data_IF_476371541700
#
_entry.id   IF_476371541700
#
_cell.length_a   1.000
_cell.length_b   1.000
_cell.length_c   1.000
_cell.angle_alpha   90.00
_cell.angle_beta   90.00
_cell.angle_gamma   90.00
#
_symmetry.space_group_name_H-M   'P 1'
#
loop_
_entity.id
_entity.type
_entity.pdbx_description
1 polymer ?
#
# COMPACT_ATOMS: atom_id res chain seq x y z
N UNK A 1 -6.64 -8.07 -6.49
CA UNK A 1 -6.38 -7.56 -8.00
C UNK A 1 -4.85 -7.83 -8.19
N UNK A 2 -4.57 -8.62 -9.27
CA UNK A 2 -2.94 -8.33 -9.43
C UNK A 2 -3.14 -7.62 -11.19
N UNK A 3 -3.93 -7.81 -11.68
CA UNK A 3 -3.97 -7.61 -13.52
C UNK A 3 -4.77 -6.00 -13.58
N UNK A 4 -4.77 -5.39 -14.47
CA UNK A 4 -5.89 -4.40 -14.99
C UNK A 4 -6.83 -4.88 -15.59
N UNK A 5 -6.77 -5.86 -16.35
CA UNK A 5 -7.97 -6.46 -16.77
C UNK A 5 -9.14 -6.89 -15.68
N UNK A 6 -8.90 -7.42 -14.55
CA UNK A 6 -9.41 -7.81 -13.74
C UNK A 6 -9.67 -6.56 -12.48
N UNK A 7 -9.13 -5.33 -12.66
CA UNK A 7 -9.53 -4.04 -11.87
C UNK A 7 -10.04 -3.51 -13.00
N UNK A 8 -10.97 -3.58 -14.26
CA UNK A 8 -11.46 -3.22 -15.10
C UNK A 8 -12.80 -3.80 -14.79
N UNK A 9 -12.81 -5.29 -14.59
CA UNK A 9 -13.94 -6.18 -14.40
C UNK A 9 -14.77 -5.68 -13.24
N UNK A 10 -13.82 -5.26 -12.20
CA UNK A 10 -14.30 -5.39 -10.82
C UNK A 10 -15.23 -3.76 -10.87
N UNK A 11 -14.49 -3.04 -11.12
CA UNK A 11 -15.33 -1.55 -11.34
C UNK A 11 -16.07 -1.84 -12.75
N UNK A 12 -16.83 -2.46 -13.59
CA UNK A 12 -17.80 -3.13 -14.55
C UNK A 12 -18.52 -3.59 -13.43
N UNK A 13 -18.49 -4.44 -12.54
CA UNK A 13 -19.32 -5.47 -11.95
C UNK A 13 -19.54 -4.21 -10.32
N UNK A 14 -19.50 -3.03 -10.42
CA UNK A 14 -19.77 -2.25 -9.24
C UNK A 14 -19.14 -2.44 -8.32
N UNK A 15 -17.79 -2.49 -7.95
CA UNK A 15 -17.00 -2.87 -7.04
C UNK A 15 -16.64 -1.03 -6.60
N UNK A 16 -16.41 -1.13 -4.95
CA UNK A 16 -16.43 0.63 -4.86
C UNK A 16 -15.35 1.06 -4.61
N UNK A 17 -14.07 -0.35 -4.80
CA UNK A 17 -12.73 -0.30 -4.19
C UNK A 17 -11.96 -1.24 -4.91
N UNK A 18 -10.92 -1.19 -4.42
CA UNK A 18 -9.45 -2.33 -5.27
C UNK A 18 -8.54 -2.15 -4.62
N UNK A 19 -8.37 -3.79 -4.05
CA UNK A 19 -7.09 -3.89 -3.03
C UNK A 19 -6.11 -4.67 -3.83
N UNK A 20 -4.77 -4.28 -4.49
CA UNK A 20 -3.65 -4.77 -4.97
C UNK A 20 -2.96 -5.26 -4.08
N UNK A 21 -3.37 -6.80 -4.63
CA UNK A 21 -2.69 -7.51 -3.15
C UNK A 21 -2.45 -9.34 -4.06
N UNK A 22 -1.39 -9.80 -3.54
CA UNK A 22 -0.95 -11.49 -3.63
C UNK A 22 -1.18 -12.34 -2.82
N UNK A 23 -1.90 -11.47 -1.66
CA UNK A 23 -2.21 -12.50 -0.59
C UNK A 23 -0.95 -12.49 0.34
N UNK A 24 -0.09 -11.85 0.35
CA UNK A 24 1.16 -12.04 1.04
C UNK A 24 2.25 -12.96 0.39
N UNK A 25 2.37 -13.66 -0.44
CA UNK A 25 2.52 -14.54 -1.23
C UNK A 25 2.42 -15.86 -1.06
N UNK A 26 1.16 -15.93 -0.70
CA UNK A 26 0.37 -17.41 0.37
C UNK A 26 -0.40 -18.50 -0.67
N UNK A 27 -0.82 -17.39 -1.78
CA UNK A 27 -1.66 -17.81 -2.67
C UNK A 27 -0.98 -18.71 -3.88
N UNK A 28 -0.86 -17.96 -5.07
CA UNK A 28 -0.04 -18.16 -6.22
C UNK A 28 1.35 -17.69 -6.18
N UNK A 29 2.49 -18.40 -6.02
CA UNK A 29 3.97 -18.33 -5.61
C UNK A 29 3.90 -17.80 -7.07
N UNK A 30 5.23 -17.06 -7.12
CA UNK A 30 5.83 -16.35 -8.09
C UNK A 30 4.66 -15.49 -9.45
N UNK A 31 3.37 -15.25 -8.07
CA UNK A 31 2.79 -14.13 -8.98
C UNK A 31 3.80 -12.89 -8.43
N UNK A 32 3.06 -11.14 -9.39
CA UNK A 32 4.15 -10.30 -9.55
C UNK A 32 4.05 -9.55 -8.07
N UNK A 33 5.32 -9.11 -7.59
CA UNK A 33 5.04 -8.25 -6.02
C UNK A 33 4.08 -7.46 -6.31
N UNK A 34 3.07 -6.89 -5.14
CA UNK A 34 1.97 -5.90 -5.07
C UNK A 34 1.97 -5.06 -5.72
N UNK A 35 3.42 -4.47 -5.19
CA UNK A 35 3.46 -2.83 -5.08
C UNK A 35 4.10 -2.61 -6.85
N UNK A 36 4.69 -3.52 -7.67
CA UNK A 36 4.82 -3.33 -9.12
C UNK A 36 3.96 -3.55 -10.20
N UNK A 37 2.46 -4.14 -9.74
CA UNK A 37 0.98 -3.99 -10.09
C UNK A 37 0.76 -2.56 -9.96
N UNK A 38 0.93 -2.03 -8.66
CA UNK A 38 0.05 -0.75 -8.09
C UNK A 38 -0.06 0.48 -9.25
N UNK A 39 0.70 0.41 -10.08
CA UNK A 39 0.71 1.97 -10.99
C UNK A 39 -0.40 1.71 -12.04
N UNK A 40 0.03 0.26 -12.57
CA UNK A 40 -0.60 -0.14 -13.59
C UNK A 40 -2.24 -0.01 -13.56
N UNK A 41 -2.43 -0.61 -12.85
CA UNK A 41 -4.07 -0.68 -11.50
C UNK A 41 -4.15 0.71 -11.50
N UNK A 42 -3.73 1.58 -11.04
CA UNK A 42 -4.27 3.06 -10.54
C UNK A 42 -3.74 3.89 -12.30
N UNK A 43 -3.74 3.86 -12.76
CA UNK A 43 -3.66 4.45 -14.04
C UNK A 43 -5.12 3.80 -14.94
N UNK A 44 -5.11 2.55 -14.94
CA UNK A 44 -6.49 2.06 -15.76
C UNK A 44 -7.85 2.37 -14.55
N UNK A 45 -7.16 1.97 -13.38
CA UNK A 45 -8.57 2.55 -12.48
C UNK A 45 -8.95 4.12 -12.61
N UNK A 46 -7.95 5.12 -12.92
CA UNK A 46 -8.64 6.92 -13.21
C UNK A 46 -9.01 7.05 -12.15
N UNK A 47 -8.81 7.16 -11.20
CA UNK A 47 -10.07 7.89 -10.44
C UNK A 47 -11.55 7.17 -9.82
N UNK A 48 -11.72 6.17 -10.66
CA UNK A 48 -13.38 5.89 -10.46
C UNK A 48 -13.74 4.88 -9.15
N UNK A 49 -12.70 4.46 -8.35
CA UNK A 49 -12.40 3.97 -7.42
C UNK A 49 -11.24 4.29 -6.66
N UNK A 50 -12.01 4.03 -5.42
CA UNK A 50 -9.88 4.12 -4.51
C UNK A 50 -9.55 2.55 -5.07
N UNK A 51 -8.04 2.75 -4.33
CA UNK A 51 -6.94 1.91 -4.61
C UNK A 51 -6.13 1.80 -3.46
N UNK A 52 -6.19 0.52 -3.04
CA UNK A 52 -5.66 0.19 -1.59
C UNK A 52 -4.23 -0.41 -2.04
N UNK A 53 -3.42 -0.75 -1.39
CA UNK A 53 -2.39 -1.84 -1.69
C UNK A 53 -1.64 -2.78 -0.04
N UNK A 54 -1.52 -3.76 -0.26
CA UNK A 54 -0.92 -4.42 0.73
C UNK A 54 -0.01 -5.46 0.01
N UNK A 55 0.65 -6.38 1.32
CA UNK A 55 2.05 -7.42 0.95
C UNK A 55 3.08 -6.31 0.56
N UNK A 56 3.87 -6.95 1.92
CA UNK A 56 5.54 -6.55 1.67
C UNK A 56 5.74 -5.20 2.55
N UNK A 57 4.55 -4.13 3.69
CA UNK A 57 5.01 -3.33 3.66
C UNK A 57 5.05 -3.10 5.24
N UNK A 58 6.65 -2.70 5.46
CA UNK A 58 7.17 -2.96 7.06
C UNK A 58 7.65 -1.87 7.46
N UNK A 59 8.04 -0.79 6.81
CA UNK A 59 8.33 0.60 7.06
C UNK A 59 7.95 1.93 6.61
N UNK A 60 8.15 2.92 7.45
CA UNK A 60 7.46 4.38 6.70
C UNK A 60 7.51 4.40 5.21
N UNK A 61 8.48 4.36 4.81
CA UNK A 61 9.45 4.33 3.41
C UNK A 61 8.71 3.60 2.34
N UNK A 62 7.80 2.38 3.14
CA UNK A 62 7.52 1.69 2.18
C UNK A 62 5.82 2.15 1.91
N UNK A 63 5.23 2.88 3.19
CA UNK A 63 3.72 3.31 3.09
C UNK A 63 3.97 4.56 2.48
N UNK A 64 4.73 5.64 2.21
CA UNK A 64 4.97 6.62 1.28
C UNK A 64 5.28 6.19 -0.23
N UNK A 65 5.67 5.28 -0.35
CA UNK A 65 6.54 5.02 -1.88
C UNK A 65 4.72 4.46 -2.38
N UNK A 66 3.89 3.59 -1.41
CA UNK A 66 2.87 2.82 -2.00
C UNK A 66 1.70 4.18 -2.44
N UNK A 67 1.80 5.52 -1.48
CA UNK A 67 0.97 6.59 -1.25
C UNK A 67 1.35 7.55 -3.02
N UNK A 68 2.29 7.70 -2.49
CA UNK A 68 3.10 8.46 -4.22
C UNK A 68 3.05 7.91 -5.41
N UNK A 69 2.88 6.48 -4.74
CA UNK A 69 2.37 5.83 -6.52
C UNK A 69 0.90 5.28 -6.93
N UNK A 70 -0.08 6.20 -5.79
CA UNK A 70 -1.42 6.60 -6.21
C UNK A 70 -2.67 5.74 -5.35
N UNK A 71 -1.66 4.95 -4.49
CA UNK A 71 -2.52 4.22 -3.71
C UNK A 71 -3.32 4.83 -2.46
N UNK A 72 -4.77 5.16 -2.01
CA UNK A 72 -5.37 5.86 -1.14
C UNK A 72 -4.67 5.21 0.19
N UNK A 73 -4.54 3.71 0.18
CA UNK A 73 -3.71 3.53 1.92
C UNK A 73 -3.11 2.64 1.82
N UNK A 74 -2.35 1.57 2.96
CA UNK A 74 -1.88 0.54 2.75
C UNK A 74 -2.58 -0.15 3.31
N UNK A 75 -2.20 -1.67 3.67
CA UNK A 75 -2.99 -2.77 4.40
C UNK A 75 -1.95 -3.61 5.14
N UNK A 76 -1.78 -4.10 6.32
CA UNK A 76 -0.56 -4.88 6.79
C UNK A 76 -1.08 -5.71 7.47
N UNK A 77 -0.45 -7.11 7.42
CA UNK A 77 -0.62 -8.57 7.88
C UNK A 77 -0.32 -8.80 9.26
N UNK A 78 0.53 -9.75 8.44
CA UNK A 78 1.91 -10.30 9.78
C UNK A 78 2.29 -9.34 10.52
N UNK A 79 2.63 -8.20 10.58
CA UNK A 79 3.29 -7.56 11.34
C UNK A 79 2.66 -7.27 12.49
N UNK A 80 0.88 -7.24 12.20
CA UNK A 80 -0.15 -6.83 13.29
C UNK A 80 -0.47 -8.01 14.13
N UNK A 81 -0.46 -9.57 13.70
CA UNK A 81 0.05 -10.63 14.25
C UNK A 81 0.90 -10.93 14.96
N UNK A 82 2.43 -10.47 14.54
CA UNK A 82 3.35 -10.37 15.79
C UNK A 82 3.34 -9.50 16.63
N UNK A 83 2.94 -8.50 16.72
CA UNK A 83 2.53 -7.52 17.62
C UNK A 83 1.59 -8.44 18.65
N UNK A 84 0.42 -8.90 18.31
CA UNK A 84 -0.68 -9.76 18.87
C UNK A 84 0.11 -10.43 20.07
N UNK A 85 1.38 -11.55 18.97
CA UNK A 85 1.96 -12.31 20.04
C UNK A 85 2.28 -12.01 20.61
N UNK A 86 3.39 -10.69 20.60
CA UNK A 86 4.45 -10.28 21.68
C UNK A 86 3.75 -9.61 22.79
N UNK A 87 2.21 -8.81 22.59
CA UNK A 87 2.09 -8.37 23.50
C UNK A 87 0.40 -7.83 23.78
N UNK A 88 -0.35 -8.51 22.97
CA UNK A 88 -1.44 -8.86 23.08
C UNK A 88 -2.26 -7.42 22.05
N UNK A 89 -2.96 -6.60 22.33
CA UNK A 89 -3.84 -5.10 21.83
C UNK A 89 -2.74 -4.31 22.19
N UNK A 90 -1.84 -4.23 22.92
CA UNK A 90 -0.53 -2.95 23.14
C UNK A 90 0.75 -3.43 22.17
N UNK A 91 0.75 -4.50 22.03
CA UNK A 91 1.56 -5.07 20.61
C UNK A 91 1.13 -4.66 19.34
N UNK A 92 -0.12 -5.26 19.05
CA UNK A 92 -0.62 -4.79 18.31
C UNK A 92 -0.64 -2.73 18.18
N UNK A 93 -0.96 -2.22 19.14
CA UNK A 93 -0.97 -0.82 18.92
C UNK A 93 0.12 -0.20 18.65
N UNK A 94 1.24 -0.79 19.20
CA UNK A 94 2.95 -0.64 19.01
C UNK A 94 2.83 -1.42 17.66
N UNK A 95 2.91 -1.79 16.94
CA UNK A 95 3.06 -1.78 15.63
C UNK A 95 2.57 -0.92 14.69
N UNK A 96 1.27 -0.25 14.93
CA UNK A 96 0.52 0.89 14.41
C UNK A 96 1.41 2.50 14.54
N UNK A 97 2.10 2.36 15.65
CA UNK A 97 2.36 3.73 16.08
C UNK A 97 3.81 3.63 15.16
N UNK A 98 4.83 2.87 15.35
CA UNK A 98 5.60 2.46 14.73
C UNK A 98 5.57 2.80 13.46
N UNK A 99 4.94 2.18 13.05
CA UNK A 99 4.39 2.37 11.15
C UNK A 99 4.24 4.01 10.99
N UNK A 100 3.17 4.55 11.18
CA UNK A 100 2.75 5.78 12.01
C UNK A 100 4.65 6.90 12.26
N UNK A 101 4.34 6.86 12.79
CA UNK A 101 6.22 7.30 13.28
C UNK A 101 6.86 7.57 12.13
N UNK A 102 7.79 6.32 11.89
CA UNK A 102 8.25 6.26 10.31
C UNK A 102 7.95 7.17 9.57
N UNK A 103 6.62 6.75 9.07
CA UNK A 103 6.08 7.94 7.55
C UNK A 103 5.87 8.95 8.14
N UNK A 104 5.32 9.61 9.30
CA UNK A 104 5.87 11.21 9.53
C UNK A 104 7.34 11.22 9.65
N UNK A 105 8.28 10.54 9.88
CA UNK A 105 9.89 11.25 9.41
C UNK A 105 10.19 10.92 8.28
N UNK A 106 9.18 10.17 7.33
CA UNK A 106 9.86 10.30 5.96
C UNK A 106 9.37 11.30 5.35
N UNK A 107 8.30 11.39 5.79
CA UNK A 107 7.28 12.67 4.99
C UNK A 107 7.99 13.88 5.45
N UNK A 108 8.23 14.23 6.89
CA UNK A 108 9.36 15.02 7.09
C UNK A 108 10.54 15.89 6.45
N UNK A 109 10.88 14.53 6.18
CA UNK A 109 12.63 14.33 5.46
C UNK A 109 12.56 14.83 3.75
N UNK A 110 11.70 14.15 3.33
CA UNK A 110 10.92 14.33 1.92
C UNK A 110 10.38 16.08 1.92
N UNK A 111 10.04 16.85 2.87
CA UNK A 111 9.51 18.29 2.74
C UNK A 111 7.97 18.28 3.10
N UNK A 112 7.37 16.92 2.75
CA UNK A 112 6.15 16.70 3.29
C UNK A 112 5.09 17.12 4.21
N UNK A 113 4.45 17.99 4.09
CA UNK A 113 3.69 18.52 5.58
C UNK A 113 2.05 17.57 5.97
N UNK A 114 1.29 17.18 4.52
CA UNK A 114 0.39 16.13 4.69
C UNK A 114 0.36 15.27 3.97
N UNK A 115 -0.20 14.11 3.46
CA UNK A 115 -0.71 13.11 2.95
C UNK A 115 -1.04 13.13 1.55
N UNK A 116 -1.93 14.34 1.26
CA UNK A 116 -2.38 15.06 0.04
C UNK A 116 -1.26 15.69 -0.76
N UNK A 117 0.26 16.49 -0.38
CA UNK A 117 1.55 16.50 -1.14
C UNK A 117 2.12 15.36 -1.66
N UNK A 118 1.87 14.17 -0.78
CA UNK A 118 2.47 13.05 -1.20
C UNK A 118 2.35 12.60 -2.74
N UNK A 119 3.40 12.56 -3.75
CA UNK A 119 3.35 12.22 -5.15
C UNK A 119 4.10 11.42 -5.84
N UNK A 120 4.02 10.99 -6.93
CA UNK A 120 5.59 10.42 -7.64
C UNK A 120 6.86 11.53 -7.81
N UNK A 121 7.00 12.45 -7.13
CA UNK A 121 7.96 13.30 -7.20
C UNK A 121 8.96 13.04 -5.53
N UNK A 122 8.34 12.28 -4.86
CA UNK A 122 9.42 11.59 -3.95
C UNK A 122 10.54 10.26 -4.39
N UNK A 123 9.50 10.06 -5.53
CA UNK A 123 10.18 8.99 -6.35
C UNK A 123 11.40 8.78 -6.93
N UNK A 124 12.49 8.49 -6.98
CA UNK A 124 13.40 8.39 -7.60
C UNK A 124 12.98 7.44 -9.53
N UNK A 125 13.18 7.94 -10.48
CA UNK A 125 12.90 7.15 -11.68
C UNK A 125 13.76 6.93 -12.11
N UNK A 126 14.41 5.44 -12.60
CA UNK A 126 15.06 4.36 -12.89
C UNK A 126 14.32 5.09 -14.94
N UNK A 127 15.61 5.60 -15.23
CA UNK A 127 15.35 5.85 -17.00
C UNK A 127 15.58 4.74 -17.40
#
# INVERSE_FOLDING_TARGET
>A
ILSTIDAQLAIKHGADGILVSNHGGRQVDTAPPAIECLQDIINVVNGRVQVFVDTGIRTGTDVLKALALGAQAVFIGRPVLYGLACGGHDGVKTVLNILKRELIYDMASCGITSIDQINKDVLYKHT
#
